data_IF_680409528914
#
_entry.id   IF_680409528914
#
_cell.length_a   1.000
_cell.length_b   1.000
_cell.length_c   1.000
_cell.angle_alpha   90.00
_cell.angle_beta   90.00
_cell.angle_gamma   90.00
#
_symmetry.space_group_name_H-M   'P 1'
#
loop_
_entity.id
_entity.type
_entity.pdbx_description
1 polymer ?
#
# COMPACT_ATOMS: atom_id res chain seq x y z
N UNK A 1 -17.19 -2.32 8.33
CA UNK A 1 -15.83 -1.29 8.48
C UNK A 1 -15.56 -0.90 7.56
N UNK A 2 -16.45 0.74 7.33
CA UNK A 2 -16.52 1.78 6.59
C UNK A 2 -15.03 2.65 6.68
N UNK A 3 -14.41 2.81 5.85
CA UNK A 3 -13.45 3.75 6.10
C UNK A 3 -13.73 5.11 5.26
N UNK A 4 -14.17 6.24 6.14
CA UNK A 4 -14.62 7.39 5.25
C UNK A 4 -13.84 8.26 4.88
N UNK A 5 -13.52 7.68 3.43
CA UNK A 5 -12.70 8.97 2.81
C UNK A 5 -13.91 10.25 2.66
N UNK A 6 -12.57 11.18 2.14
CA UNK A 6 -13.54 13.06 1.43
C UNK A 6 -14.23 12.63 0.50
N UNK A 7 -15.56 12.97 0.45
CA UNK A 7 -16.36 13.07 -0.47
C UNK A 7 -15.77 14.10 -1.19
N UNK A 8 -15.22 14.20 -2.22
CA UNK A 8 -14.73 14.70 -3.31
C UNK A 8 -15.14 14.78 -4.76
N UNK A 9 -15.73 15.63 -5.37
CA UNK A 9 -16.05 15.59 -6.73
C UNK A 9 -15.30 15.09 -7.86
N UNK A 10 -14.50 13.22 -7.17
CA UNK A 10 -13.78 13.09 -8.19
C UNK A 10 -14.39 11.85 -8.94
N UNK A 11 -13.26 12.12 -10.45
CA UNK A 11 -13.68 10.72 -11.29
C UNK A 11 -12.71 9.87 -10.87
N UNK A 12 -13.70 8.37 -11.39
CA UNK A 12 -13.40 7.17 -10.82
C UNK A 12 -11.90 6.87 -10.55
N UNK A 13 -10.94 7.54 -11.60
CA UNK A 13 -9.60 7.49 -11.46
C UNK A 13 -8.84 8.42 -10.11
N UNK A 14 -9.21 9.32 -9.84
CA UNK A 14 -9.01 10.01 -8.78
C UNK A 14 -9.60 9.38 -7.46
N UNK A 15 -10.50 8.82 -7.34
CA UNK A 15 -11.16 8.18 -6.35
C UNK A 15 -10.26 6.83 -5.71
N UNK A 16 -10.05 6.25 -6.72
CA UNK A 16 -8.94 5.40 -6.70
C UNK A 16 -7.57 5.55 -6.09
N UNK A 17 -7.00 6.35 -6.28
CA UNK A 17 -6.06 6.93 -5.70
C UNK A 17 -6.25 7.49 -3.83
N UNK A 18 -7.24 7.72 -3.49
CA UNK A 18 -7.32 7.46 -2.16
C UNK A 18 -7.66 6.06 -1.24
N UNK A 19 -8.08 5.58 -2.51
CA UNK A 19 -8.56 4.05 -1.38
C UNK A 19 -7.41 3.23 -1.36
N UNK A 20 -6.09 3.51 -2.04
CA UNK A 20 -4.58 3.14 -2.07
C UNK A 20 -4.06 3.46 -0.21
N UNK A 21 -4.09 4.66 0.09
CA UNK A 21 -3.74 5.43 1.13
C UNK A 21 -4.43 4.20 2.67
N UNK A 22 -5.29 3.50 2.60
CA UNK A 22 -5.87 2.84 3.43
C UNK A 22 -5.41 1.18 3.26
N UNK A 23 -5.34 0.91 2.67
CA UNK A 23 -5.01 -0.45 1.94
C UNK A 23 -3.34 -0.66 2.25
N UNK A 24 -2.14 0.69 2.09
CA UNK A 24 -1.13 0.69 2.73
C UNK A 24 -0.73 0.70 3.79
N UNK A 25 -1.75 1.32 4.84
CA UNK A 25 -1.69 1.68 6.24
C UNK A 25 -2.05 -0.05 6.87
N UNK A 26 -2.89 -0.40 6.24
CA UNK A 26 -3.75 -2.05 6.59
C UNK A 26 -2.30 -3.11 6.30
N UNK A 27 -1.72 -3.33 4.99
CA UNK A 27 -0.35 -3.98 5.16
C UNK A 27 0.45 -3.44 6.21
N UNK A 28 1.10 -2.43 6.22
CA UNK A 28 1.70 -1.91 6.87
C UNK A 28 2.18 -2.07 8.31
N UNK A 29 0.68 -1.79 8.88
CA UNK A 29 0.25 -2.02 10.42
C UNK A 29 0.12 -3.88 10.28
N UNK A 30 -0.11 -4.54 9.63
CA UNK A 30 -0.13 -6.13 9.20
C UNK A 30 1.26 -6.76 9.18
N UNK A 31 1.95 -5.69 8.54
CA UNK A 31 3.33 -6.12 8.88
C UNK A 31 4.18 -6.45 10.48
N UNK A 32 3.86 -5.29 10.77
CA UNK A 32 4.62 -4.54 12.07
C UNK A 32 3.78 -5.71 13.11
N UNK A 33 2.45 -6.32 12.97
CA UNK A 33 1.87 -6.57 14.20
C UNK A 33 2.56 -8.67 14.07
N UNK A 34 3.03 -8.74 12.68
CA UNK A 34 3.82 -10.50 12.87
C UNK A 34 5.13 -10.01 12.66
N UNK A 35 5.93 -8.95 13.32
CA UNK A 35 7.16 -8.82 13.53
C UNK A 35 8.18 -9.05 12.37
N UNK A 36 7.48 -8.98 11.11
CA UNK A 36 8.18 -8.78 9.38
C UNK A 36 8.70 -7.01 9.33
N UNK A 37 9.53 -7.21 8.30
CA UNK A 37 10.46 -5.59 8.32
C UNK A 37 9.43 -4.85 6.82
N UNK A 38 8.27 -4.34 7.01
CA UNK A 38 8.24 -3.90 5.25
C UNK A 38 8.51 -2.83 4.62
N UNK A 39 10.41 -2.46 5.01
CA UNK A 39 11.13 -1.99 4.19
C UNK A 39 12.26 -2.52 3.54
N UNK A 40 12.37 -4.02 4.57
CA UNK A 40 13.02 -5.23 3.30
C UNK A 40 11.94 -5.96 3.32
N UNK A 41 11.21 -6.18 2.64
CA UNK A 41 10.50 -7.44 2.57
C UNK A 41 11.02 -8.73 2.10
N UNK A 42 10.89 -9.69 2.37
CA UNK A 42 11.76 -11.41 2.11
C UNK A 42 11.49 -11.59 0.19
N UNK A 43 12.41 -11.90 -0.39
CA UNK A 43 12.34 -12.17 -1.99
C UNK A 43 12.62 -10.67 -2.55
N UNK A 44 12.71 -9.78 -2.48
CA UNK A 44 12.75 -8.90 -3.24
C UNK A 44 13.42 -8.05 -2.97
N UNK A 45 13.67 -7.40 -4.07
CA UNK A 45 14.58 -6.26 -4.21
C UNK A 45 14.35 -4.55 -4.47
N UNK A 46 14.64 -4.14 -3.97
CA UNK A 46 13.71 -2.30 -4.64
C UNK A 46 13.99 -2.25 -5.87
N UNK A 47 14.61 -2.83 -6.50
CA UNK A 47 14.68 -2.77 -8.20
C UNK A 47 15.47 -3.97 -8.67
N UNK A 48 14.92 -5.00 -9.75
CA UNK A 48 15.22 -6.38 -10.29
C UNK A 48 15.91 -6.02 -11.73
N UNK A 49 16.54 -6.42 -11.26
CA UNK A 49 18.24 -6.78 -12.49
C UNK A 49 18.07 -7.67 -13.36
N UNK A 50 17.82 -8.04 -14.48
CA UNK A 50 18.11 -9.13 -14.92
C UNK A 50 19.68 -9.21 -15.75
N UNK A 51 20.39 -9.98 -15.80
CA UNK A 51 21.73 -10.14 -16.75
C UNK A 51 21.59 -9.86 -17.53
N UNK A 52 22.73 -9.34 -18.44
CA UNK A 52 23.12 -9.69 -19.74
C UNK A 52 23.53 -10.66 -20.05
#
# INVERSE_FOLDING_TARGET
WFIPLPEADLDDWARALLMVLPGQLLAYQRAVSKGLDPDRPQNLSHVVRLGL
#
